data_IF_776242170672
#
_entry.id   IF_776242170672
#
_cell.length_a   1.000
_cell.length_b   1.000
_cell.length_c   1.000
_cell.angle_alpha   90.00
_cell.angle_beta   90.00
_cell.angle_gamma   90.00
#
_symmetry.space_group_name_H-M   'P 1'
#
loop_
_entity.id
_entity.type
_entity.pdbx_description
1 polymer ?
#
# COMPACT_ATOMS: atom_id res chain seq x y z
N UNK A 1 -9.25 7.53 -11.25
CA UNK A 1 -8.83 6.84 -10.24
C UNK A 1 -8.30 5.83 -11.14
N UNK A 2 -7.25 5.63 -10.32
CA UNK A 2 -5.62 4.57 -10.76
C UNK A 2 -5.75 3.68 -9.77
N UNK A 3 -5.54 2.00 -10.51
CA UNK A 3 -5.75 1.46 -9.53
C UNK A 3 -4.05 1.23 -8.94
N UNK A 4 -3.98 1.27 -8.01
CA UNK A 4 -2.86 0.98 -7.67
C UNK A 4 -2.82 -0.69 -6.56
N UNK A 5 -1.67 -1.31 -7.77
CA UNK A 5 -1.21 -3.11 -7.19
C UNK A 5 -0.34 -3.17 -6.29
N UNK A 6 -0.50 -3.33 -4.75
CA UNK A 6 0.14 -3.60 -3.45
C UNK A 6 0.51 -5.19 -3.45
N UNK A 7 1.42 -5.36 -2.81
CA UNK A 7 2.07 -6.39 -2.54
C UNK A 7 2.84 -6.17 -1.23
N UNK A 8 2.54 -7.19 -0.69
CA UNK A 8 2.68 -6.91 1.13
C UNK A 8 2.78 -8.42 1.68
N UNK A 9 3.61 -8.61 2.76
CA UNK A 9 3.46 -9.84 3.51
C UNK A 9 2.34 -9.67 4.78
N UNK A 10 1.65 -10.55 5.10
CA UNK A 10 0.57 -10.39 6.03
C UNK A 10 0.59 -12.27 7.09
N UNK A 11 1.08 -11.80 8.30
CA UNK A 11 1.44 -13.33 8.68
C UNK A 11 2.52 -14.64 8.00
N UNK A 12 3.48 -13.85 7.21
CA UNK A 12 4.27 -14.40 6.62
C UNK A 12 3.36 -15.42 5.46
N UNK A 13 2.50 -15.03 4.92
CA UNK A 13 2.16 -15.11 4.03
C UNK A 13 1.94 -13.87 2.50
N UNK A 14 2.55 -13.96 1.24
CA UNK A 14 2.31 -12.75 -0.05
C UNK A 14 1.28 -12.77 -0.10
N UNK A 15 0.55 -11.66 -0.15
CA UNK A 15 -0.67 -10.99 -0.89
C UNK A 15 -0.50 -9.93 -1.81
N UNK A 16 -1.59 -10.12 -2.63
CA UNK A 16 -1.46 -8.81 -3.75
C UNK A 16 -2.75 -8.38 -3.97
N UNK A 17 -2.86 -7.26 -3.49
CA UNK A 17 -4.05 -6.27 -3.54
C UNK A 17 -3.84 -5.53 -4.87
N UNK A 18 -5.41 -5.25 -5.41
CA UNK A 18 -6.04 -4.37 -6.23
C UNK A 18 -6.68 -2.99 -5.74
N UNK A 19 -6.47 -1.88 -5.52
CA UNK A 19 -7.17 -0.80 -4.75
C UNK A 19 -7.54 0.51 -5.78
N UNK A 20 -8.48 0.97 -5.79
CA UNK A 20 -8.38 2.28 -6.06
C UNK A 20 -8.18 3.42 -5.13
N UNK A 21 -6.82 4.23 -5.73
CA UNK A 21 -6.60 5.32 -5.15
C UNK A 21 -6.60 6.69 -5.55
N UNK A 22 -6.74 7.98 -4.90
CA UNK A 22 -6.72 9.43 -5.40
C UNK A 22 -5.06 9.43 -5.93
N UNK A 23 -5.00 10.23 -6.95
CA UNK A 23 -3.58 11.25 -6.99
C UNK A 23 -3.39 12.01 -5.92
N UNK A 24 -3.56 12.16 -4.60
CA UNK A 24 -3.58 13.32 -3.44
C UNK A 24 -2.77 12.37 -2.84
N UNK A 25 -3.02 10.72 -2.43
CA UNK A 25 -2.88 9.83 -1.40
C UNK A 25 -1.29 9.96 -1.35
N UNK A 26 -0.75 10.01 -0.11
CA UNK A 26 0.47 9.37 0.14
C UNK A 26 0.82 8.31 0.79
N UNK A 27 1.85 8.01 0.65
CA UNK A 27 2.10 6.34 1.16
C UNK A 27 1.61 6.06 2.70
N UNK A 28 1.75 7.23 3.53
CA UNK A 28 0.51 6.66 4.88
C UNK A 28 -0.07 7.31 4.60
N UNK A 29 -1.12 7.27 3.74
CA UNK A 29 -2.19 6.82 3.61
C UNK A 29 -2.76 5.83 3.46
N UNK A 30 -1.95 5.09 2.83
CA UNK A 30 -2.03 3.81 1.79
C UNK A 30 -1.56 3.05 2.86
N UNK A 31 -0.59 3.01 3.67
CA UNK A 31 -0.01 2.46 4.76
C UNK A 31 -1.53 2.12 6.14
N UNK A 32 -1.99 3.82 6.23
CA UNK A 32 -3.21 3.91 6.65
C UNK A 32 -4.36 2.93 6.57
N UNK A 33 -4.82 3.02 5.39
CA UNK A 33 -5.83 1.83 4.64
C UNK A 33 -5.41 0.14 5.42
N UNK A 34 -4.16 0.00 4.81
CA UNK A 34 -3.68 -1.11 5.53
C UNK A 34 -3.80 -1.43 7.30
N UNK A 35 -3.71 -0.63 7.75
CA UNK A 35 -4.42 -0.69 9.41
C UNK A 35 -5.25 -0.47 9.42
N UNK A 36 -6.26 0.13 8.75
CA UNK A 36 -7.70 0.00 8.86
C UNK A 36 -8.51 -1.21 8.48
N UNK A 37 -7.61 -2.01 7.77
CA UNK A 37 -7.85 -2.80 6.95
C UNK A 37 -8.05 -4.25 7.64
N UNK A 38 -6.23 -3.83 8.40
CA UNK A 38 -6.04 -5.29 8.60
C UNK A 38 -6.27 -5.56 10.05
N UNK A 39 -6.28 -4.18 10.72
CA UNK A 39 -7.05 -4.21 12.40
C UNK A 39 -8.33 -4.78 12.48
N UNK A 40 -9.34 -4.42 11.58
CA UNK A 40 -10.39 -5.28 12.11
C UNK A 40 -10.78 -6.77 11.89
N UNK A 41 -9.63 -7.91 11.48
CA UNK A 41 -9.52 -9.08 11.32
C UNK A 41 -8.60 -9.88 12.26
N UNK A 42 -7.44 -9.40 12.94
CA UNK A 42 -6.92 -9.70 14.08
C UNK A 42 -5.44 -8.86 14.31
N UNK A 43 -4.65 -9.21 15.46
CA UNK A 43 -3.45 -8.10 15.70
C UNK A 43 -2.26 -8.94 14.94
N UNK A 44 -2.68 -8.41 13.52
CA UNK A 44 -1.47 -9.28 12.24
C UNK A 44 -0.84 -8.31 11.85
N UNK A 45 0.39 -8.42 12.15
CA UNK A 45 1.57 -7.43 11.15
C UNK A 45 1.34 -7.88 9.65
N UNK A 46 1.64 -6.74 9.18
CA UNK A 46 1.63 -6.61 7.70
C UNK A 46 3.06 -5.73 7.10
N UNK A 47 3.56 -6.24 6.20
CA UNK A 47 5.07 -5.47 5.63
C UNK A 47 4.82 -5.15 4.29
N UNK A 48 4.58 -3.85 3.60
CA UNK A 48 4.34 -3.77 2.24
C UNK A 48 5.44 -3.89 1.43
N UNK A 49 5.77 -4.66 0.50
CA UNK A 49 6.74 -4.97 -0.42
C UNK A 49 7.05 -3.96 -1.82
N UNK A 50 5.99 -3.74 -2.60
CA UNK A 50 6.08 -3.11 -3.41
C UNK A 50 4.57 -2.14 -3.75
N UNK A 51 4.98 -1.27 -4.81
CA UNK A 51 3.14 -0.59 -4.78
C UNK A 51 3.50 -0.37 -6.54
N UNK A 52 2.63 -0.95 -7.78
CA UNK A 52 2.91 -1.19 -9.13
C UNK A 52 4.36 -1.65 -9.71
N UNK A 53 4.67 -2.59 -8.87
CA UNK A 53 6.16 -3.01 -9.11
C UNK A 53 7.30 -1.72 -8.41
N UNK A 54 7.32 -0.94 -7.79
CA UNK A 54 8.41 -0.47 -7.32
C UNK A 54 8.28 -0.74 -6.04
N UNK A 55 9.40 -0.78 -5.22
CA UNK A 55 8.96 -0.83 -3.55
C UNK A 55 9.03 0.39 -2.98
N UNK A 56 8.18 -0.09 -1.72
CA UNK A 56 7.94 0.67 -1.01
C UNK A 56 8.59 1.40 -0.36
N UNK A 57 8.87 2.93 0.02
CA UNK A 57 9.17 3.87 0.69
C UNK A 57 8.42 4.81 1.07
N UNK A 58 8.10 4.81 2.70
CA UNK A 58 7.13 5.81 3.64
C UNK A 58 7.25 7.28 3.01
N UNK A 59 8.67 7.43 2.78
CA UNK A 59 8.96 9.23 2.58
C UNK A 59 8.34 9.90 1.12
N UNK A 60 7.58 8.70 0.21
CA UNK A 60 7.64 9.34 -1.04
C UNK A 60 6.23 9.49 -1.33
N UNK A 61 6.24 10.58 -2.36
CA UNK A 61 4.25 10.92 -2.58
C UNK A 61 3.99 9.91 -3.90
N UNK A 62 3.11 9.50 -4.19
CA UNK A 62 1.99 8.58 -4.98
C UNK A 62 1.28 9.94 -5.48
N UNK A 63 2.13 9.76 -6.98
CA UNK A 63 0.65 10.68 -7.69
C UNK A 63 0.58 9.97 -9.11
N UNK A 64 -0.53 9.68 -9.34
CA UNK A 64 -0.99 9.49 -11.37
C UNK A 64 0.05 7.95 -11.97
N UNK A 65 0.04 7.04 -10.57
CA UNK A 65 1.19 6.04 -11.12
C UNK A 65 2.47 5.86 -10.84
N UNK A 66 3.33 7.38 -10.72
CA UNK A 66 4.70 8.02 -10.73
C UNK A 66 4.76 8.53 -8.99
N UNK A 67 5.77 7.62 -8.72
CA UNK A 67 6.74 8.02 -7.46
C UNK A 67 7.58 9.57 -7.63
N UNK A 68 7.10 10.39 -7.40
CA UNK A 68 7.83 11.80 -6.99
C UNK A 68 9.33 11.77 -6.16
N UNK A 69 10.26 11.76 -6.59
CA UNK A 69 11.31 12.13 -5.75
C UNK A 69 11.35 13.78 -5.05
#
# INVERSE_FOLDING_TARGET
MDKLKIRFYINDEEEIIETEVDEKWTWGDIDRMFEDWIWDGNDTGYEILEMNGKPYKEDEIYTDGKIKD
#
